data_IF_825612025451
#
_entry.id   IF_825612025451
#
_cell.length_a   1.000
_cell.length_b   1.000
_cell.length_c   1.000
_cell.angle_alpha   90.00
_cell.angle_beta   90.00
_cell.angle_gamma   90.00
#
_symmetry.space_group_name_H-M   'P 1'
#
loop_
_entity.id
_entity.type
_entity.pdbx_description
1 polymer ?
#
# COMPACT_ATOMS: atom_id res chain seq x y z
N UNK A 1 -12.11 3.33 19.58
CA UNK A 1 -11.99 2.67 18.71
C UNK A 1 -11.12 3.36 17.12
N UNK A 2 -10.20 1.83 17.03
CA UNK A 2 -10.15 2.83 15.60
C UNK A 2 -10.78 2.83 14.37
N UNK A 3 -10.91 4.10 13.53
CA UNK A 3 -11.31 4.42 12.59
C UNK A 3 -11.14 3.33 11.48
N UNK A 4 -12.03 2.93 10.88
CA UNK A 4 -11.72 2.03 9.66
C UNK A 4 -11.29 2.93 7.97
N UNK A 5 -10.52 2.91 7.82
CA UNK A 5 -9.75 3.86 6.62
C UNK A 5 -10.67 3.72 5.31
N UNK A 6 -10.31 4.86 4.79
CA UNK A 6 -11.35 4.57 3.40
C UNK A 6 -9.87 4.62 2.15
N UNK A 7 -10.62 3.58 1.33
CA UNK A 7 -10.08 3.42 -0.06
C UNK A 7 -8.98 4.23 -0.43
N UNK A 8 -7.42 4.09 -0.80
CA UNK A 8 -6.83 4.65 -1.31
C UNK A 8 -7.03 5.16 -2.75
N UNK A 9 -7.80 4.77 -3.40
CA UNK A 9 -8.00 4.74 -4.65
C UNK A 9 -9.01 6.19 -5.34
N UNK A 10 -8.85 6.82 -6.10
CA UNK A 10 -9.51 8.33 -6.51
C UNK A 10 -10.48 7.71 -6.64
N UNK A 11 -11.44 8.95 -6.36
CA UNK A 11 -12.94 8.84 -6.44
C UNK A 11 -13.63 7.36 -5.42
N UNK A 12 -13.20 6.89 -4.98
CA UNK A 12 -13.11 5.58 -4.03
C UNK A 12 -13.20 5.99 -2.48
N UNK A 13 -14.98 6.26 -2.09
CA UNK A 13 -15.76 6.50 -0.79
C UNK A 13 -15.79 5.76 -0.08
N UNK A 14 -15.15 4.02 -0.70
CA UNK A 14 -15.70 2.96 0.38
C UNK A 14 -14.76 2.51 1.36
N UNK A 15 -14.97 1.73 2.41
CA UNK A 15 -14.37 1.69 3.46
C UNK A 15 -13.12 0.07 3.51
N UNK A 16 -12.25 0.43 3.79
CA UNK A 16 -10.78 -0.41 3.05
C UNK A 16 -11.41 -2.07 3.80
N UNK A 17 -10.86 -2.85 3.10
CA UNK A 17 -11.27 -4.12 3.64
C UNK A 17 -10.29 -4.94 4.52
N UNK A 18 -10.33 -5.74 5.40
CA UNK A 18 -9.41 -6.61 6.21
C UNK A 18 -8.76 -7.09 5.31
N UNK A 19 -7.23 -7.46 5.67
CA UNK A 19 -6.25 -8.32 5.67
C UNK A 19 -6.36 -9.66 6.66
N UNK A 20 -6.33 -9.03 7.76
CA UNK A 20 -6.38 -10.44 8.70
C UNK A 20 -7.64 -9.37 9.95
N UNK A 21 -8.24 -10.69 10.72
CA UNK A 21 -9.46 -10.47 11.49
C UNK A 21 -10.15 -9.88 11.40
N UNK A 22 -11.25 -9.74 11.72
CA UNK A 22 -12.67 -9.33 11.07
C UNK A 22 -12.77 -8.09 12.17
N UNK A 23 -13.94 -7.10 10.75
CA UNK A 23 -13.96 -5.45 11.07
C UNK A 23 -14.24 -4.80 12.76
N UNK A 24 -15.32 -6.01 13.53
CA UNK A 24 -15.11 -5.48 14.77
C UNK A 24 -14.19 -5.75 16.01
N UNK A 25 -12.98 -6.67 15.61
CA UNK A 25 -11.66 -6.92 16.36
C UNK A 25 -11.30 -5.52 16.75
N UNK A 26 -10.26 -5.76 18.13
CA UNK A 26 -9.89 -4.67 18.52
C UNK A 26 -8.66 -3.42 17.62
N UNK A 27 -8.08 -4.51 16.57
CA UNK A 27 -7.26 -4.21 16.54
C UNK A 27 -6.68 -5.45 15.12
N UNK A 28 -8.07 -5.23 13.50
CA UNK A 28 -8.12 -5.55 12.72
C UNK A 28 -6.67 -5.39 11.69
N UNK A 29 -6.25 -5.93 10.86
CA UNK A 29 -5.33 -5.36 10.18
C UNK A 29 -6.03 -5.18 8.29
N UNK A 30 -6.01 -3.76 8.33
CA UNK A 30 -6.04 -3.44 6.66
C UNK A 30 -5.63 -3.02 5.49
N UNK A 31 -6.44 -3.40 5.07
CA UNK A 31 -5.73 -3.47 3.57
C UNK A 31 -5.70 -1.52 3.27
N UNK A 32 -4.82 -1.49 2.11
CA UNK A 32 -5.05 0.03 1.91
C UNK A 32 -6.19 0.37 0.54
N UNK A 33 -6.77 -0.29 0.17
CA UNK A 33 -8.15 -0.48 -0.42
C UNK A 33 -9.57 -1.40 -0.09
N UNK A 34 -10.46 -0.85 -0.70
CA UNK A 34 -11.73 -1.58 -0.22
C UNK A 34 -11.69 -2.76 -1.25
N UNK A 35 -12.29 -3.79 -1.17
CA UNK A 35 -12.31 -5.28 -1.36
C UNK A 35 -13.12 -5.21 -2.88
N UNK A 36 -13.42 -4.60 -3.45
CA UNK A 36 -13.80 -4.08 -5.05
C UNK A 36 -12.70 -3.87 -5.78
N UNK A 37 -11.80 -2.37 -5.28
CA UNK A 37 -11.12 -2.34 -5.41
C UNK A 37 -9.60 -3.21 -5.60
N UNK A 38 -9.57 -3.74 -4.77
CA UNK A 38 -8.62 -5.05 -4.62
C UNK A 38 -8.34 -5.89 -5.34
N UNK A 39 -10.01 -6.87 -5.96
CA UNK A 39 -9.98 -7.65 -7.01
C UNK A 39 -9.95 -6.86 -8.11
N UNK A 40 -9.85 -5.78 -8.53
CA UNK A 40 -10.04 -4.78 -9.94
C UNK A 40 -8.32 -5.03 -10.03
N UNK A 41 -8.18 -4.17 -9.50
CA UNK A 41 -6.08 -4.95 -9.48
C UNK A 41 -6.02 -6.01 -9.81
N UNK A 42 -6.78 -7.12 -9.14
CA UNK A 42 -6.21 -8.36 -9.26
C UNK A 42 -6.95 -8.50 -10.48
N UNK A 43 -6.85 -7.98 -11.79
CA UNK A 43 -8.00 -8.70 -12.69
C UNK A 43 -9.38 -9.56 -12.93
N UNK A 44 -9.59 -9.02 -11.46
CA UNK A 44 -11.29 -9.68 -10.80
C UNK A 44 -12.34 -8.30 -10.62
N UNK A 45 -12.69 -8.33 -12.24
CA UNK A 45 -13.81 -7.37 -12.63
C UNK A 45 -13.00 -5.65 -13.11
N UNK A 46 -13.70 -4.55 -13.36
CA UNK A 46 -13.23 -3.29 -13.41
C UNK A 46 -13.67 -2.11 -12.24
N UNK A 47 -12.59 -1.43 -12.18
CA UNK A 47 -12.63 -0.65 -10.58
C UNK A 47 -14.22 0.17 -11.46
N UNK A 48 -14.81 0.61 -10.44
CA UNK A 48 -16.61 1.36 -10.87
C UNK A 48 -15.96 2.68 -11.42
N UNK A 49 -17.44 2.97 -11.95
CA UNK A 49 -17.62 4.12 -12.97
C UNK A 49 -16.78 5.51 -11.77
N UNK A 50 -15.40 6.83 -12.49
CA UNK A 50 -15.03 7.45 -11.72
C UNK A 50 -14.39 7.02 -10.67
N UNK A 51 -13.65 5.89 -10.47
CA UNK A 51 -12.74 5.35 -9.78
C UNK A 51 -11.42 5.44 -10.37
N UNK A 52 -9.68 5.54 -9.88
CA UNK A 52 -8.83 5.67 -10.82
C UNK A 52 -7.93 5.05 -9.94
N UNK A 53 -7.13 3.93 -10.35
CA UNK A 53 -5.89 3.46 -9.33
C UNK A 53 -5.44 4.43 -8.65
N UNK A 54 -4.96 4.27 -7.78
CA UNK A 54 -3.61 4.66 -7.60
C UNK A 54 -2.34 4.14 -7.71
N UNK A 55 -2.47 3.14 -7.89
CA UNK A 55 -1.12 2.57 -8.38
C UNK A 55 -0.87 2.59 -10.56
N UNK A 56 0.21 3.48 -10.96
CA UNK A 56 0.23 3.85 -11.90
C UNK A 56 1.09 2.81 -12.43
N UNK A 57 1.82 1.66 -11.53
CA UNK A 57 2.47 1.14 -12.33
C UNK A 57 4.20 1.78 -12.38
N UNK A 58 4.22 2.62 -12.03
CA UNK A 58 5.75 3.14 -11.87
C UNK A 58 6.32 4.03 -10.40
N UNK A 59 7.74 3.49 -9.74
CA UNK A 59 8.08 3.78 -9.11
C UNK A 59 8.19 5.50 -8.55
N UNK A 60 7.40 5.87 -7.30
CA UNK A 60 7.44 7.22 -7.02
C UNK A 60 8.93 7.99 -6.79
N UNK A 61 9.69 6.94 -6.08
CA UNK A 61 11.07 7.30 -5.93
C UNK A 61 12.20 7.46 -6.69
N UNK A 62 11.81 7.67 -8.04
CA UNK A 62 12.25 8.13 -9.54
C UNK A 62 13.23 9.69 -8.78
N UNK A 63 12.29 10.24 -8.29
CA UNK A 63 12.74 11.41 -7.82
C UNK A 63 14.04 11.31 -6.89
N UNK A 64 14.50 10.13 -6.10
CA UNK A 64 15.21 9.58 -5.08
C UNK A 64 14.74 10.21 -3.43
N UNK A 65 13.47 11.00 -2.97
CA UNK A 65 12.98 11.42 -1.92
C UNK A 65 13.11 10.11 -0.88
N UNK A 66 13.36 8.84 -1.23
CA UNK A 66 14.00 8.22 -0.25
C UNK A 66 15.24 8.55 0.66
N UNK A 67 16.02 9.51 0.22
CA UNK A 67 17.47 9.12 -0.22
C UNK A 67 18.54 8.38 -1.21
N UNK A 68 18.01 7.67 -1.78
CA UNK A 68 18.64 6.96 -2.82
C UNK A 68 17.45 7.14 -4.64
N UNK A 69 17.91 7.33 -5.44
CA UNK A 69 17.07 7.16 -6.71
C UNK A 69 16.68 5.53 -7.04
N UNK A 70 15.64 5.31 -7.09
CA UNK A 70 15.02 4.26 -8.05
C UNK A 70 16.11 3.75 -9.37
N UNK A 71 16.66 2.50 -8.78
CA UNK A 71 17.74 1.82 -9.77
C UNK A 71 16.59 1.27 -11.22
N UNK A 72 15.17 0.58 -10.50
CA UNK A 72 14.68 -0.10 -11.59
C UNK A 72 14.20 0.40 -13.20
N UNK A 73 14.80 -0.24 -13.92
CA UNK A 73 14.29 -0.21 -15.29
C UNK A 73 13.01 -0.51 -15.67
N UNK A 74 11.59 0.42 -15.79
CA UNK A 74 10.30 -0.18 -15.96
C UNK A 74 10.38 -0.27 -17.72
N UNK A 75 11.16 0.40 -18.33
CA UNK A 75 11.02 -0.19 -20.38
C UNK A 75 11.56 -1.43 -20.03
N UNK A 76 12.28 -1.95 -19.36
CA UNK A 76 12.87 -3.15 -19.56
C UNK A 76 12.09 -4.45 -18.86
N UNK A 77 11.12 -3.83 -17.99
CA UNK A 77 10.05 -5.16 -17.52
C UNK A 77 9.11 -5.05 -18.16
N UNK A 78 8.22 -5.99 -18.02
CA UNK A 78 6.90 -6.54 -18.95
C UNK A 78 5.64 -5.55 -18.33
N UNK A 79 5.04 -5.26 -19.46
CA UNK A 79 4.02 -4.30 -18.89
C UNK A 79 3.11 -5.12 -18.49
N UNK A 80 2.71 -6.37 -18.02
CA UNK A 80 1.73 -7.39 -17.54
C UNK A 80 2.45 -7.72 -16.41
N UNK A 81 3.43 -7.40 -16.19
CA UNK A 81 3.81 -8.01 -14.93
C UNK A 81 3.46 -7.50 -13.50
N UNK A 82 2.66 -8.67 -12.81
CA UNK A 82 2.10 -8.19 -11.63
C UNK A 82 2.17 -8.25 -10.50
N UNK A 83 2.46 -6.94 -10.07
CA UNK A 83 3.52 -6.16 -8.67
C UNK A 83 4.53 -5.55 -9.09
N UNK A 84 4.54 -5.03 -10.62
CA UNK A 84 5.47 -4.22 -10.90
C UNK A 84 5.52 -3.00 -9.80
N UNK A 85 4.88 -2.41 -9.35
CA UNK A 85 5.13 -1.98 -7.81
C UNK A 85 3.65 -2.32 -6.92
N UNK A 86 4.03 -1.99 -5.59
CA UNK A 86 3.19 -2.03 -4.43
C UNK A 86 3.03 -0.65 -3.54
N UNK A 87 1.60 -0.53 -3.02
CA UNK A 87 1.31 1.00 -2.01
C UNK A 87 1.96 0.61 -0.49
N UNK A 88 3.10 1.44 -0.43
CA UNK A 88 3.46 1.81 0.79
C UNK A 88 3.07 2.40 1.47
N UNK A 89 3.03 2.67 3.26
CA UNK A 89 2.82 3.63 4.06
C UNK A 89 4.27 4.43 4.19
N UNK A 90 4.66 5.92 4.16
CA UNK A 90 5.34 6.88 4.02
C UNK A 90 5.79 6.83 5.48
N UNK A 91 5.20 6.57 6.50
CA UNK A 91 5.62 6.38 7.76
C UNK A 91 5.67 4.74 8.72
N UNK A 92 5.61 4.41 7.70
CA UNK A 92 5.50 2.75 7.82
C UNK A 92 4.39 2.35 9.41
N UNK A 93 3.21 3.15 9.21
CA UNK A 93 1.47 3.34 10.20
C UNK A 93 0.59 2.60 8.97
N UNK A 94 0.46 1.04 9.15
CA UNK A 94 -0.84 0.80 7.90
C UNK A 94 -2.69 1.62 8.16
N UNK A 95 -2.48 2.42 9.43
CA UNK A 95 -3.82 2.85 9.87
C UNK A 95 -3.39 4.16 9.61
N UNK A 96 -2.63 4.64 8.72
CA UNK A 96 -2.72 5.73 8.48
C UNK A 96 -2.74 5.84 6.99
N UNK A 97 -3.98 5.71 6.20
CA UNK A 97 -4.56 5.39 5.23
C UNK A 97 -4.68 6.65 3.95
N UNK A 98 -4.13 7.56 4.41
CA UNK A 98 -4.46 9.14 3.41
C UNK A 98 -3.49 9.13 2.36
N UNK A 99 -3.88 9.44 1.52
CA UNK A 99 -3.61 8.81 0.41
C UNK A 99 -1.97 10.39 0.07
N UNK A 100 -1.95 10.95 1.05
CA UNK A 100 -0.50 12.26 1.04
C UNK A 100 0.36 10.82 2.25
N UNK A 101 0.23 10.13 2.59
CA UNK A 101 1.29 9.31 3.53
C UNK A 101 0.96 8.15 2.58
N UNK A 102 0.54 7.89 0.93
CA UNK A 102 1.21 6.63 0.46
C UNK A 102 2.05 7.41 -0.46
N UNK A 103 2.89 5.87 -0.67
CA UNK A 103 3.78 6.03 -1.98
C UNK A 103 3.36 4.47 -2.99
N UNK A 104 3.73 4.94 -4.27
CA UNK A 104 3.67 3.86 -4.90
C UNK A 104 5.29 3.71 -5.21
N UNK A 105 5.95 2.61 -4.81
CA UNK A 105 7.30 1.71 -4.88
C UNK A 105 7.07 0.19 -5.60
N UNK A 106 8.19 0.23 -6.24
CA UNK A 106 8.96 -1.07 -6.92
C UNK A 106 9.17 -1.72 -5.80
N UNK A 107 9.38 -3.33 -5.91
CA UNK A 107 9.63 -4.02 -4.71
C UNK A 107 11.44 -4.18 -4.23
N UNK A 108 11.69 -3.40 -5.31
CA UNK A 108 13.45 -3.28 -4.65
C UNK A 108 13.36 -1.72 -3.71
N UNK A 109 12.56 -0.75 -4.34
CA UNK A 109 12.63 0.47 -3.07
C UNK A 109 11.79 0.13 -2.08
N UNK A 110 10.67 -0.18 -2.02
CA UNK A 110 9.94 -0.86 -1.18
C UNK A 110 10.59 -1.66 0.16
N UNK A 111 11.51 -2.66 -0.56
CA UNK A 111 12.13 -3.85 0.35
C UNK A 111 13.32 -2.69 1.36
N UNK A 112 13.72 -1.63 0.30
CA UNK A 112 15.36 -1.33 0.97
C UNK A 112 14.87 -0.12 2.01
N UNK A 113 13.58 0.91 1.55
CA UNK A 113 12.83 1.67 2.46
C UNK A 113 12.59 0.84 3.86
N UNK A 114 12.57 -0.78 3.85
CA UNK A 114 11.89 -1.29 4.83
C UNK A 114 13.22 -1.61 5.69
N UNK A 115 14.26 -1.98 5.40
CA UNK A 115 15.28 -2.11 5.38
C UNK A 115 16.16 -1.20 6.27
N UNK A 116 16.24 0.51 5.98
CA UNK A 116 16.87 1.47 5.79
C UNK A 116 16.02 2.36 7.34
N UNK A 117 14.59 1.96 7.41
CA UNK A 117 13.69 2.19 8.86
C UNK A 117 13.41 1.18 9.80
N UNK A 118 14.00 -0.29 9.61
CA UNK A 118 13.82 -0.91 10.94
C UNK A 118 12.44 -1.56 10.66
N UNK A 119 11.34 -1.24 9.41
CA UNK A 119 10.29 -1.71 9.39
C UNK A 119 9.82 -3.31 9.41
N UNK A 120 11.05 -4.30 9.01
CA UNK A 120 11.77 -5.61 9.77
C UNK A 120 12.08 -5.71 10.80
N UNK A 121 12.21 -5.37 11.66
CA UNK A 121 12.52 -5.35 13.36
C UNK A 121 11.43 -5.60 14.31
N UNK A 122 11.27 -6.99 14.53
CA UNK A 122 10.20 -7.33 14.73
C UNK A 122 9.82 -6.48 16.70
N UNK A 123 11.49 -6.14 16.99
CA UNK A 123 11.96 -5.54 18.19
C UNK A 123 11.63 -3.62 18.46
N UNK A 124 11.41 -3.30 17.19
CA UNK A 124 11.03 -2.45 17.46
C UNK A 124 9.35 -1.85 17.61
N UNK A 125 9.37 -0.83 18.47
CA UNK A 125 7.80 -0.50 18.40
C UNK A 125 7.15 0.12 17.47
N UNK A 126 6.25 -1.15 16.83
CA UNK A 126 5.12 -1.03 15.81
C UNK A 126 3.95 -1.21 16.04
N UNK A 127 3.13 -0.37 15.01
CA UNK A 127 1.67 0.02 14.85
C UNK A 127 0.94 -1.58 15.33
N UNK A 128 1.89 -2.77 15.16
CA UNK A 128 1.22 -3.88 15.07
C UNK A 128 0.76 -4.50 16.74
N UNK A 129 -0.27 -4.26 16.81
CA UNK A 129 -0.42 -4.85 18.40
C UNK A 129 -0.89 -6.17 18.35
N UNK A 130 0.12 -7.60 18.95
CA UNK A 130 -0.09 -8.82 19.39
C UNK A 130 -1.19 -8.85 20.09
N UNK A 131 -2.78 -8.84 19.86
CA UNK A 131 -3.45 -9.64 20.81
C UNK A 131 -3.59 -10.84 21.04
N UNK A 132 -2.92 -11.11 21.96
CA UNK A 132 -3.35 -13.46 22.43
C UNK A 132 -4.13 -13.19 22.13
#
# INVERSE_FOLDING_TARGET
MSIRPICCNYGCEKPVACITGRINDPAPRWRVSCGHCHNARGGRGSYAKGVTPFVTGICSNKDGHLGFTCWTDFDKMPKDYKGRTEIDHKDGNPNHNDVSNLDELCQSCHRYKGQLNGDHNGWKATSRKHYK
#
